data_IF_426520556096
#
_entry.id   IF_426520556096
#
_cell.length_a   1.000
_cell.length_b   1.000
_cell.length_c   1.000
_cell.angle_alpha   90.00
_cell.angle_beta   90.00
_cell.angle_gamma   90.00
#
_symmetry.space_group_name_H-M   'P 1'
#
loop_
_entity.id
_entity.type
_entity.pdbx_description
1 polymer ?
#
# COMPACT_ATOMS: atom_id res chain seq x y z
N UNK A 1 13.91 -13.13 -5.44
CA UNK A 1 13.78 -11.95 -5.17
C UNK A 1 13.98 -11.98 -3.69
N UNK A 2 12.96 -12.26 -2.90
CA UNK A 2 13.31 -12.83 -1.38
C UNK A 2 14.70 -12.92 -0.75
N UNK A 3 15.62 -13.68 -1.78
CA UNK A 3 17.14 -14.73 -0.80
C UNK A 3 17.96 -13.11 -1.50
N UNK A 4 17.57 -12.41 -2.88
CA UNK A 4 18.50 -10.98 -2.80
C UNK A 4 17.88 -10.17 -2.28
N UNK A 5 17.11 -9.94 -1.79
CA UNK A 5 16.71 -8.94 -0.89
C UNK A 5 17.20 -8.93 0.59
N UNK A 6 17.15 -10.46 1.00
CA UNK A 6 17.65 -10.56 2.52
C UNK A 6 19.10 -10.66 2.78
N UNK A 7 19.71 -11.31 1.52
CA UNK A 7 20.96 -10.68 1.70
C UNK A 7 22.02 -9.46 2.00
N UNK A 8 21.11 -8.34 1.42
CA UNK A 8 21.77 -6.91 1.04
C UNK A 8 21.28 -6.54 2.57
N UNK A 9 20.27 -6.70 3.10
CA UNK A 9 19.96 -6.20 4.29
C UNK A 9 20.97 -6.56 5.54
N UNK A 10 20.67 -5.64 6.72
CA UNK A 10 21.88 -5.76 7.57
C UNK A 10 21.58 -6.68 8.61
N UNK A 11 22.45 -7.13 9.58
CA UNK A 11 21.99 -8.05 10.28
C UNK A 11 20.94 -7.68 11.71
N UNK A 12 20.76 -6.16 11.59
CA UNK A 12 20.05 -5.97 12.69
C UNK A 12 18.35 -6.38 11.97
N UNK A 13 18.47 -5.76 10.98
CA UNK A 13 17.65 -5.63 10.24
C UNK A 13 16.95 -7.56 10.34
N UNK A 14 18.10 -8.39 9.90
CA UNK A 14 17.49 -9.86 9.72
C UNK A 14 16.84 -10.51 10.64
N UNK A 15 17.36 -9.92 12.01
CA UNK A 15 16.68 -10.15 13.49
C UNK A 15 15.03 -10.23 13.17
N UNK A 16 14.47 -9.15 12.73
CA UNK A 16 13.19 -8.80 12.58
C UNK A 16 12.28 -9.30 11.88
N UNK A 17 12.66 -10.02 11.14
CA UNK A 17 11.86 -10.47 9.61
C UNK A 17 12.51 -12.05 9.64
N UNK A 18 11.41 -12.16 9.32
CA UNK A 18 11.18 -14.11 8.88
C UNK A 18 10.76 -14.23 7.79
N UNK A 19 10.64 -15.12 7.36
CA UNK A 19 9.82 -15.96 6.12
C UNK A 19 8.40 -17.37 6.62
N UNK A 20 7.17 -16.82 5.89
CA UNK A 20 6.17 -17.82 5.75
C UNK A 20 6.25 -18.81 4.86
N UNK A 21 6.68 -19.94 5.14
CA UNK A 21 6.68 -20.97 4.37
C UNK A 21 7.10 -22.50 4.33
N UNK A 22 6.98 -23.46 3.45
CA UNK A 22 7.55 -24.85 3.65
C UNK A 22 8.64 -24.68 3.64
N UNK A 23 9.23 -24.60 4.67
CA UNK A 23 11.06 -24.87 4.63
C UNK A 23 11.47 -25.57 4.11
N UNK A 24 11.45 -26.94 3.13
CA UNK A 24 12.15 -27.61 2.15
C UNK A 24 12.19 -27.34 0.95
N UNK A 25 10.86 -26.41 0.45
CA UNK A 25 10.63 -25.68 -0.52
C UNK A 25 11.93 -24.38 -0.50
N UNK A 26 11.41 -24.04 0.58
CA UNK A 26 12.74 -22.78 0.60
C UNK A 26 13.69 -22.99 0.56
N UNK A 27 14.53 -24.45 1.49
CA UNK A 27 15.55 -24.73 1.09
C UNK A 27 15.93 -25.28 0.13
N UNK A 28 15.28 -26.09 -0.84
CA UNK A 28 15.34 -26.03 -2.11
C UNK A 28 15.80 -25.27 -3.62
N UNK A 29 14.57 -24.44 -3.17
CA UNK A 29 15.22 -23.29 -4.05
C UNK A 29 16.03 -22.49 -3.45
N UNK A 30 16.68 -22.26 -2.68
CA UNK A 30 17.83 -21.51 -1.56
C UNK A 30 19.05 -22.37 -2.43
N UNK A 31 19.31 -23.32 -3.02
CA UNK A 31 20.61 -24.30 -3.16
C UNK A 31 20.43 -23.90 -4.55
N UNK A 32 19.30 -24.09 -5.23
CA UNK A 32 19.07 -24.24 -6.77
C UNK A 32 19.40 -22.81 -6.77
N UNK A 33 19.41 -21.50 -6.70
CA UNK A 33 19.98 -20.35 -6.68
C UNK A 33 21.24 -19.76 -6.44
N UNK A 34 21.89 -20.97 -5.78
CA UNK A 34 23.13 -20.59 -5.30
C UNK A 34 23.19 -19.38 -4.44
N UNK A 35 22.02 -19.44 -3.32
CA UNK A 35 22.47 -17.99 -2.26
C UNK A 35 22.54 -18.83 -0.95
N UNK A 36 24.25 -18.48 0.02
CA UNK A 36 24.76 -18.65 0.95
C UNK A 36 23.99 -18.06 1.86
N UNK A 37 22.55 -18.81 2.03
CA UNK A 37 22.49 -18.37 3.65
C UNK A 37 21.75 -19.30 3.98
N UNK A 38 21.67 -18.92 5.56
CA UNK A 38 21.70 -19.58 6.67
C UNK A 38 20.08 -20.07 7.22
N UNK A 39 19.38 -20.54 6.58
CA UNK A 39 18.19 -20.87 7.16
C UNK A 39 17.89 -21.72 8.64
N UNK A 40 17.24 -21.75 9.36
CA UNK A 40 16.27 -21.85 10.39
C UNK A 40 14.49 -22.49 10.19
N UNK A 41 14.84 -23.51 10.80
CA UNK A 41 13.28 -23.98 10.73
C UNK A 41 12.64 -23.91 12.04
N UNK A 42 11.01 -22.92 12.24
CA UNK A 42 10.58 -22.70 13.28
C UNK A 42 9.04 -23.31 12.97
N UNK A 43 8.81 -23.76 13.81
CA UNK A 43 7.16 -23.71 13.92
C UNK A 43 5.93 -22.81 14.83
N UNK A 44 6.92 -22.08 15.86
CA UNK A 44 6.35 -20.62 16.57
C UNK A 44 7.19 -19.75 16.60
N UNK A 45 6.84 -18.52 17.21
CA UNK A 45 7.73 -17.34 17.05
C UNK A 45 8.07 -17.34 18.14
N UNK A 46 8.44 -18.02 19.23
CA UNK A 46 8.95 -17.96 20.07
C UNK A 46 10.73 -18.77 19.86
N UNK A 47 10.82 -19.44 18.49
CA UNK A 47 11.80 -20.09 18.36
C UNK A 47 12.80 -19.49 17.69
N UNK A 48 12.59 -17.69 17.26
CA UNK A 48 13.66 -17.29 16.73
C UNK A 48 14.87 -17.50 16.98
N UNK A 49 16.21 -17.47 15.66
CA UNK A 49 17.05 -17.98 15.59
C UNK A 49 18.28 -16.27 15.32
N UNK A 50 19.67 -16.69 15.24
CA UNK A 50 20.09 -15.86 14.54
C UNK A 50 20.26 -16.07 13.25
N UNK A 51 19.68 -17.20 12.53
CA UNK A 51 19.82 -17.49 11.15
C UNK A 51 18.21 -16.41 10.92
N UNK A 52 18.22 -16.53 9.30
CA UNK A 52 16.97 -16.64 8.54
C UNK A 52 15.93 -17.55 8.80
N UNK A 53 14.94 -17.46 10.15
CA UNK A 53 14.29 -18.08 10.22
C UNK A 53 12.83 -18.42 9.25
N UNK A 54 12.50 -19.44 9.24
CA UNK A 54 11.21 -19.69 8.39
C UNK A 54 10.01 -20.57 8.91
N UNK A 55 9.24 -19.77 9.06
CA UNK A 55 7.69 -20.66 9.74
C UNK A 55 7.32 -21.15 8.81
N UNK A 56 7.44 -22.57 9.38
CA UNK A 56 7.02 -23.53 9.11
C UNK A 56 5.92 -23.95 8.43
N UNK A 57 5.01 -23.97 7.07
CA UNK A 57 3.73 -24.26 6.96
C UNK A 57 3.54 -25.46 5.31
N UNK A 58 2.96 -26.65 6.73
CA UNK A 58 3.06 -28.19 6.12
C UNK A 58 2.07 -27.31 4.75
N UNK A 59 2.95 -28.12 3.28
CA UNK A 59 1.75 -28.03 2.37
C UNK A 59 0.36 -29.18 2.47
N UNK A 60 -0.86 -27.95 2.10
CA UNK A 60 -1.82 -28.76 2.37
C UNK A 60 -2.56 -28.88 0.58
N UNK A 61 -1.94 -29.94 -0.04
CA UNK A 61 -2.58 -29.87 -1.21
C UNK A 61 -3.86 -29.43 -1.62
N UNK A 62 -4.52 -29.59 -0.97
CA UNK A 62 -6.21 -29.10 -0.59
C UNK A 62 -6.47 -27.42 -0.72
N UNK A 63 -5.48 -26.93 -0.50
CA UNK A 63 -5.24 -25.32 -0.54
C UNK A 63 -4.47 -24.59 -1.25
N UNK A 64 -4.60 -23.53 -1.64
CA UNK A 64 -3.42 -22.81 -2.38
C UNK A 64 -2.92 -22.96 -1.36
N UNK A 65 -1.59 -23.27 -1.39
CA UNK A 65 -0.34 -22.96 -0.72
C UNK A 65 -0.25 -21.49 -0.03
N UNK A 66 0.21 -20.85 -1.30
CA UNK A 66 0.49 -19.33 -1.05
C UNK A 66 -0.53 -18.51 -0.47
N UNK A 67 -2.20 -19.12 -0.52
CA UNK A 67 -2.81 -18.36 -0.16
C UNK A 67 -3.12 -18.51 1.64
N UNK A 68 -2.51 -19.58 1.89
CA UNK A 68 -2.45 -20.20 3.33
C UNK A 68 -0.80 -19.49 3.64
N UNK A 69 -0.12 -19.36 3.41
CA UNK A 69 1.12 -17.99 4.19
C UNK A 69 0.51 -16.96 4.07
N UNK A 70 -0.44 -16.46 3.19
CA UNK A 70 -0.94 -15.06 3.04
C UNK A 70 -1.71 -14.80 4.01
N UNK A 71 -2.71 -15.70 4.74
CA UNK A 71 -3.69 -16.27 5.40
C UNK A 71 -2.78 -16.21 6.84
N UNK A 72 -1.79 -16.83 6.98
CA UNK A 72 -1.28 -16.64 8.40
C UNK A 72 -0.34 -15.60 8.68
N UNK A 73 0.39 -14.92 7.64
CA UNK A 73 0.85 -13.68 8.00
C UNK A 73 -0.51 -12.38 8.48
N UNK A 74 -1.62 -12.59 7.60
CA UNK A 74 -3.26 -11.59 7.74
C UNK A 74 -3.22 -12.00 9.26
N UNK A 75 -3.09 -13.16 9.75
CA UNK A 75 -3.44 -13.58 11.02
C UNK A 75 -2.66 -13.18 12.34
N UNK A 76 -1.51 -13.09 12.20
CA UNK A 76 -0.51 -12.61 12.72
C UNK A 76 -0.26 -10.92 12.82
N UNK A 77 -0.98 -10.61 11.97
CA UNK A 77 -0.86 -9.30 11.83
C UNK A 77 -1.85 -8.71 12.85
N UNK A 78 -2.99 -9.13 12.26
CA UNK A 78 -4.35 -9.17 13.20
C UNK A 78 -4.20 -9.15 14.78
N UNK A 79 -3.75 -10.15 15.17
CA UNK A 79 -3.33 -10.60 16.60
C UNK A 79 -1.67 -9.84 16.80
N UNK A 80 -1.64 -8.82 16.10
CA UNK A 80 -0.57 -7.96 16.69
C UNK A 80 0.51 -9.02 16.95
N UNK A 81 1.23 -9.94 16.47
CA UNK A 81 2.50 -10.65 16.80
C UNK A 81 3.50 -10.26 15.78
N UNK A 82 3.24 -9.59 14.47
CA UNK A 82 3.69 -8.91 13.48
C UNK A 82 3.82 -7.54 13.23
N UNK A 83 4.03 -6.43 13.30
CA UNK A 83 3.91 -5.52 12.53
C UNK A 83 3.42 -5.03 11.27
N UNK A 84 3.27 -6.04 10.14
CA UNK A 84 2.55 -6.37 9.01
C UNK A 84 3.43 -7.38 8.36
N UNK A 85 3.37 -7.25 7.07
CA UNK A 85 3.82 -8.54 6.30
C UNK A 85 4.22 -7.71 4.94
N UNK A 86 4.94 -8.66 4.12
CA UNK A 86 5.80 -8.41 2.61
C UNK A 86 5.31 -9.24 2.21
N UNK A 87 4.76 -9.08 0.87
CA UNK A 87 4.33 -10.71 -0.13
C UNK A 87 5.06 -10.53 -1.06
N UNK A 88 5.97 -10.90 -2.17
CA UNK A 88 6.14 -10.77 -3.37
C UNK A 88 5.54 -10.57 -4.43
N UNK A 89 5.24 -10.40 -5.94
CA UNK A 89 4.46 -10.61 -7.06
C UNK A 89 3.72 -11.96 -7.06
N UNK A 90 2.37 -12.01 -7.34
CA UNK A 90 1.28 -12.84 -7.04
C UNK A 90 0.81 -13.27 -8.16
N UNK A 91 0.74 -14.22 -8.99
CA UNK A 91 -0.19 -14.70 -9.94
C UNK A 91 -1.34 -14.21 -9.28
N UNK A 92 -1.93 -13.73 -10.08
CA UNK A 92 -3.76 -13.83 -9.87
C UNK A 92 -4.30 -14.79 -10.15
N UNK A 93 -4.34 -15.85 -11.29
CA UNK A 93 -4.75 -16.69 -10.74
C UNK A 93 -5.01 -18.02 -9.85
N UNK A 94 -4.01 -17.28 -8.78
CA UNK A 94 -4.34 -18.23 -7.22
C UNK A 94 -6.02 -17.38 -6.52
N UNK A 95 -6.51 -16.55 -7.14
CA UNK A 95 -7.66 -16.10 -6.74
C UNK A 95 -8.79 -16.67 -7.27
N UNK A 96 -8.43 -17.26 -8.48
CA UNK A 96 -9.60 -17.81 -9.18
C UNK A 96 -10.44 -17.00 -9.55
N UNK A 97 -10.04 -15.72 -10.04
CA UNK A 97 -11.39 -14.68 -10.47
C UNK A 97 -12.32 -14.05 -9.08
N UNK A 98 -12.31 -14.46 -7.87
CA UNK A 98 -12.72 -13.97 -7.31
C UNK A 98 -12.09 -12.55 -6.38
N UNK A 99 -10.94 -12.57 -7.11
CA UNK A 99 -10.57 -11.24 -6.28
C UNK A 99 -9.74 -10.28 -7.83
N UNK A 100 -9.33 -9.28 -7.58
CA UNK A 100 -9.10 -8.48 -8.86
C UNK A 100 -6.93 -8.15 -8.13
N UNK A 101 -6.80 -8.96 -6.81
CA UNK A 101 -5.29 -9.38 -6.55
C UNK A 101 -5.22 -9.32 -4.85
N UNK A 102 -4.47 -8.83 -4.40
CA UNK A 102 -4.18 -8.97 -3.01
C UNK A 102 -4.61 -7.98 -2.14
N UNK A 103 -4.82 -7.18 -2.73
CA UNK A 103 -5.45 -6.01 -1.67
C UNK A 103 -6.69 -6.08 -1.39
N UNK A 104 -7.39 -6.79 -2.36
CA UNK A 104 -8.96 -7.15 -2.22
C UNK A 104 -9.37 -8.01 -1.57
N UNK A 105 -8.37 -9.04 -2.00
CA UNK A 105 -8.42 -10.18 -0.43
C UNK A 105 -8.01 -9.58 0.64
N UNK A 106 -7.15 -9.34 1.09
CA UNK A 106 -7.15 -8.89 2.37
C UNK A 106 -8.20 -7.64 2.86
N UNK A 107 -8.67 -7.00 2.02
CA UNK A 107 -9.18 -5.91 2.55
C UNK A 107 -10.96 -6.88 2.94
N UNK A 108 -11.66 -7.89 2.20
CA UNK A 108 -12.84 -8.71 2.34
C UNK A 108 -12.54 -9.88 3.78
N UNK A 109 -11.14 -10.04 3.53
CA UNK A 109 -11.21 -10.84 5.46
C UNK A 109 -11.15 -9.92 6.15
N UNK A 110 -10.67 -8.70 6.47
CA UNK A 110 -10.89 -7.16 7.56
C UNK A 110 -12.37 -6.94 7.25
N UNK A 111 -13.31 -7.31 6.58
CA UNK A 111 -14.72 -6.28 6.62
C UNK A 111 -14.31 -5.05 6.05
N UNK A 112 -13.23 -4.68 5.25
CA UNK A 112 -13.00 -3.71 4.96
C UNK A 112 -13.21 -2.69 3.48
N UNK A 113 -13.73 -3.37 2.70
CA UNK A 113 -14.12 -3.57 1.38
C UNK A 113 -14.16 -2.35 1.39
N UNK A 114 -13.57 -1.67 0.35
CA UNK A 114 -13.64 -0.44 -0.40
C UNK A 114 -13.03 0.89 0.76
N UNK A 115 -12.71 0.53 1.76
CA UNK A 115 -11.76 1.31 2.84
C UNK A 115 -10.33 1.50 2.76
N UNK A 116 -9.84 0.45 1.81
CA UNK A 116 -8.40 0.68 1.76
C UNK A 116 -7.99 1.22 1.17
N UNK A 117 -6.47 1.73 1.29
CA UNK A 117 -5.63 2.85 0.43
C UNK A 117 -4.39 2.16 -0.27
N UNK A 118 -4.56 2.22 -1.13
CA UNK A 118 -3.23 1.77 -1.59
C UNK A 118 -2.42 3.35 -1.68
N UNK A 119 -1.53 3.14 -1.24
CA UNK A 119 -0.14 4.43 -0.97
C UNK A 119 1.26 3.62 -1.77
N UNK A 120 1.22 4.61 -2.96
CA UNK A 120 2.65 4.45 -3.36
C UNK A 120 3.81 5.49 -2.58
N UNK A 121 4.63 4.68 -1.54
CA UNK A 121 5.18 5.11 -1.19
C UNK A 121 6.68 5.47 -1.30
N UNK A 122 7.53 6.53 -1.52
CA UNK A 122 8.96 7.03 -1.71
C UNK A 122 8.77 8.29 -0.40
N UNK A 123 9.95 7.99 0.66
CA UNK A 123 10.04 8.99 1.45
C UNK A 123 10.05 9.98 1.20
N UNK A 124 10.79 11.06 0.22
CA UNK A 124 9.90 12.26 -0.53
C UNK A 124 8.92 12.89 -0.89
N UNK A 125 8.00 12.18 -1.32
CA UNK A 125 6.73 12.14 -1.30
C UNK A 125 6.06 10.63 -1.56
N UNK A 126 5.02 10.75 -0.92
CA UNK A 126 3.84 9.61 -1.36
C UNK A 126 2.82 9.41 -2.26
N UNK A 127 2.13 8.94 -3.40
CA UNK A 127 1.01 9.33 -4.12
C UNK A 127 0.13 7.93 -3.11
N UNK A 128 -1.32 8.69 -3.55
CA UNK A 128 -2.62 8.35 -3.28
C UNK A 128 -3.71 8.12 -4.04
N UNK A 129 -4.35 7.06 -5.23
CA UNK A 129 -5.58 7.60 -6.61
C UNK A 129 -6.59 7.44 -5.17
N UNK A 130 -7.51 8.07 -5.22
CA UNK A 130 -8.59 8.15 -4.36
C UNK A 130 -9.76 7.20 -5.69
N UNK A 131 -9.63 6.88 -6.54
CA UNK A 131 -9.98 5.75 -7.03
C UNK A 131 -8.80 5.36 -8.42
N UNK A 132 -9.18 3.24 -7.79
CA UNK A 132 -8.05 2.85 -8.26
C UNK A 132 -8.54 1.60 -9.59
N UNK A 133 -7.76 0.88 -9.92
CA UNK A 133 -8.49 0.32 -11.10
C UNK A 133 -9.57 -0.14 -11.69
N UNK A 134 -10.34 1.27 -11.94
CA UNK A 134 -11.60 1.67 -12.70
C UNK A 134 -11.33 1.94 -13.90
N UNK A 135 -12.19 2.15 -14.83
CA UNK A 135 -12.27 2.48 -16.53
C UNK A 135 -12.35 3.95 -16.35
N UNK A 136 -11.64 5.00 -16.56
CA UNK A 136 -11.76 6.48 -16.71
C UNK A 136 -12.94 7.66 -16.26
N UNK A 137 -13.88 6.48 -18.07
CA UNK A 137 -15.54 7.08 -17.60
C UNK A 137 -16.06 6.37 -16.48
N UNK A 138 -15.58 5.72 -15.92
CA UNK A 138 -16.12 5.52 -14.40
C UNK A 138 -15.51 6.66 -13.40
N UNK A 139 -14.80 7.18 -13.42
CA UNK A 139 -14.09 8.22 -12.37
C UNK A 139 -15.06 9.09 -12.06
N UNK A 140 -15.46 10.08 -12.28
CA UNK A 140 -16.55 10.92 -12.02
C UNK A 140 -17.48 10.51 -11.12
N UNK A 141 -18.56 9.57 -11.54
CA UNK A 141 -19.28 8.61 -10.90
C UNK A 141 -18.76 8.18 -9.61
N UNK A 142 -17.75 7.78 -9.63
CA UNK A 142 -16.99 7.59 -8.24
C UNK A 142 -16.21 8.01 -7.65
N UNK A 143 -16.52 9.65 -7.52
CA UNK A 143 -16.16 11.13 -6.63
C UNK A 143 -17.22 11.35 -6.04
N UNK A 144 -16.59 11.23 -4.75
CA UNK A 144 -18.10 12.15 -4.12
C UNK A 144 -17.36 12.76 -2.56
N UNK A 145 -17.89 13.01 -1.77
CA UNK A 145 -17.88 14.27 -0.63
C UNK A 145 -17.52 13.03 0.34
N UNK A 146 -18.19 12.05 0.56
CA UNK A 146 -18.18 10.84 1.76
C UNK A 146 -17.15 10.02 0.92
N UNK A 147 -16.67 9.56 0.16
CA UNK A 147 -15.36 8.55 -0.28
C UNK A 147 -14.17 9.49 -0.01
N UNK A 148 -13.89 10.95 -0.27
CA UNK A 148 -12.56 11.85 -0.08
C UNK A 148 -12.78 11.92 1.35
N UNK A 149 -13.71 12.52 2.44
CA UNK A 149 -13.26 12.05 3.67
C UNK A 149 -13.04 10.77 4.02
N UNK A 150 -14.13 9.65 3.95
CA UNK A 150 -13.56 8.12 4.36
C UNK A 150 -11.86 8.58 4.30
N UNK A 151 -11.27 8.04 2.65
CA UNK A 151 -9.99 7.90 2.13
C UNK A 151 -9.43 8.99 2.94
N UNK A 152 -8.79 10.16 2.79
CA UNK A 152 -7.91 11.16 3.99
C UNK A 152 -8.00 10.75 5.03
N UNK A 153 -9.54 10.79 6.33
CA UNK A 153 -9.11 10.44 7.28
C UNK A 153 -8.48 9.29 7.59
N UNK A 154 -8.89 8.12 6.76
CA UNK A 154 -8.34 6.70 6.97
C UNK A 154 -6.68 6.69 6.56
N UNK A 155 -5.96 7.33 5.55
CA UNK A 155 -4.98 8.27 5.21
C UNK A 155 -4.25 8.57 6.02
N UNK A 156 -4.98 9.78 6.92
CA UNK A 156 -3.96 10.71 7.74
C UNK A 156 -3.80 9.69 9.27
N UNK A 157 -5.12 8.78 9.83
CA UNK A 157 -4.61 7.96 10.78
C UNK A 157 -3.80 6.79 10.36
N UNK A 158 -3.62 6.36 9.65
CA UNK A 158 -2.30 5.27 9.50
C UNK A 158 -1.13 5.64 8.75
N UNK A 159 -0.96 6.51 7.98
CA UNK A 159 0.32 7.38 7.98
C UNK A 159 0.54 7.78 9.33
N UNK A 160 -0.14 8.42 10.10
CA UNK A 160 0.32 8.46 11.44
C UNK A 160 1.27 7.73 12.33
N UNK A 161 0.09 6.79 12.18
CA UNK A 161 0.63 5.54 13.07
C UNK A 161 2.02 4.57 12.19
N UNK A 162 2.31 4.90 11.27
CA UNK A 162 3.26 4.45 10.53
C UNK A 162 4.69 5.32 11.29
N UNK A 163 4.12 5.96 10.35
CA UNK A 163 5.26 7.45 10.52
C UNK A 163 5.91 8.08 11.42
N UNK A 164 4.75 7.99 12.67
CA UNK A 164 4.71 9.12 13.83
C UNK A 164 4.89 10.71 13.88
N UNK A 165 4.24 11.05 12.70
CA UNK A 165 4.09 12.13 12.18
C UNK A 165 2.80 12.86 11.72
N UNK A 166 1.73 13.43 11.60
CA UNK A 166 0.61 14.01 10.83
C UNK A 166 1.44 14.34 9.28
N UNK A 167 0.46 13.49 8.11
CA UNK A 167 1.30 14.11 6.90
C UNK A 167 0.39 15.37 6.60
N UNK A 168 1.29 16.35 5.68
CA UNK A 168 0.56 16.90 4.71
C UNK A 168 0.36 16.88 3.28
N UNK A 169 -1.24 17.23 3.24
CA UNK A 169 -1.67 16.38 2.31
C UNK A 169 -1.83 17.13 1.29
N UNK A 170 -1.40 17.16 0.36
CA UNK A 170 -2.17 17.59 -0.82
C UNK A 170 -2.97 17.29 -1.54
N UNK A 171 -4.13 17.82 -2.07
CA UNK A 171 -5.12 16.90 -2.97
C UNK A 171 -5.51 17.98 -3.98
N UNK A 172 -5.46 16.64 -5.50
CA UNK A 172 -5.80 17.55 -6.36
C UNK A 172 -6.84 17.52 -7.06
N UNK A 173 -7.38 18.69 -8.12
CA UNK A 173 -8.64 18.58 -8.43
C UNK A 173 -8.85 17.30 -9.55
N UNK A 174 -10.32 17.12 -9.89
CA UNK A 174 -10.24 15.96 -11.07
C UNK A 174 -10.03 16.90 -12.66
N UNK A 175 -10.80 17.98 -12.81
CA UNK A 175 -10.41 18.57 -14.02
C UNK A 175 -9.47 19.89 -14.46
N UNK A 176 -9.22 19.54 -15.81
CA UNK A 176 -7.97 20.82 -15.90
C UNK A 176 -8.25 22.40 -15.10
N UNK A 177 -7.35 22.68 -14.68
CA UNK A 177 -7.24 23.90 -14.37
C UNK A 177 -8.14 24.05 -12.66
N UNK A 178 -8.86 23.02 -12.60
CA UNK A 178 -10.38 23.05 -11.35
C UNK A 178 -11.24 23.50 -12.10
N UNK A 179 -11.40 23.21 -13.53
CA UNK A 179 -12.82 23.93 -14.15
C UNK A 179 -12.93 24.85 -13.98
N UNK A 180 -12.14 25.64 -13.46
CA UNK A 180 -11.97 26.83 -13.19
C UNK A 180 -13.22 27.48 -12.04
N UNK A 181 -13.45 26.95 -11.19
CA UNK A 181 -14.58 26.50 -10.02
C UNK A 181 -15.74 26.77 -10.92
N UNK A 182 -16.06 26.34 -11.81
CA UNK A 182 -17.67 25.64 -12.42
C UNK A 182 -18.04 25.51 -10.87
N UNK A 183 -19.47 25.79 -10.92
CA UNK A 183 -20.71 25.31 -10.08
C UNK A 183 -20.92 23.84 -10.14
N UNK A 184 -20.70 23.38 -10.93
CA UNK A 184 -21.16 22.24 -11.37
C UNK A 184 -19.71 20.79 -12.21
N UNK A 185 -18.63 21.79 -11.55
CA UNK A 185 -17.76 20.55 -11.31
C UNK A 185 -17.47 19.77 -10.24
N UNK A 186 -16.89 18.85 -9.86
CA UNK A 186 -16.18 17.99 -9.23
C UNK A 186 -15.76 18.28 -7.85
N UNK A 187 -15.12 19.39 -8.28
CA UNK A 187 -14.44 20.49 -7.62
C UNK A 187 -15.12 21.48 -6.29
N UNK A 188 -16.34 21.92 -7.01
CA UNK A 188 -17.02 22.32 -5.69
C UNK A 188 -18.02 22.04 -6.14
N UNK A 189 -18.35 20.38 -6.33
CA UNK A 189 -19.34 19.87 -5.79
C UNK A 189 -19.15 18.95 -4.35
N UNK A 190 -17.84 18.32 -4.71
CA UNK A 190 -17.30 17.44 -3.94
C UNK A 190 -16.08 17.57 -2.88
N UNK A 191 -15.15 18.09 -3.85
CA UNK A 191 -13.56 18.04 -3.37
C UNK A 191 -13.67 19.68 -2.33
N UNK A 192 -13.97 20.84 -2.32
CA UNK A 192 -14.10 21.83 -1.79
C UNK A 192 -14.65 21.69 -0.48
N UNK A 193 -15.59 21.54 -0.22
CA UNK A 193 -16.57 20.95 0.41
C UNK A 193 -15.99 20.16 1.61
N UNK A 194 -15.36 18.91 1.39
CA UNK A 194 -14.74 17.65 1.87
C UNK A 194 -13.26 17.90 2.36
N UNK A 195 -12.27 19.22 1.68
CA UNK A 195 -11.27 19.60 2.40
C UNK A 195 -11.73 20.56 3.45
N UNK A 196 -12.39 21.21 3.04
CA UNK A 196 -13.34 22.15 4.29
C UNK A 196 -13.64 21.60 5.69
N UNK A 197 -14.78 20.36 5.66
CA UNK A 197 -14.61 19.31 6.52
C UNK A 197 -13.33 18.75 6.73
N UNK A 198 -12.62 18.45 6.25
CA UNK A 198 -11.11 17.65 6.69
C UNK A 198 -10.49 18.74 7.50
N UNK A 199 -10.24 19.85 7.37
CA UNK A 199 -9.66 21.11 8.15
C UNK A 199 -10.52 21.29 9.50
N UNK A 200 -11.57 21.03 9.25
CA UNK A 200 -11.92 21.35 10.67
C UNK A 200 -11.92 20.20 11.46
N UNK A 201 -11.45 18.79 11.13
CA UNK A 201 -11.40 17.37 11.79
C UNK A 201 -9.61 17.70 12.18
N UNK A 202 -9.17 18.89 12.21
CA UNK A 202 -7.83 19.43 12.53
C UNK A 202 -6.49 17.89 11.39
N UNK A 203 -7.16 17.71 10.18
CA UNK A 203 -6.21 16.95 9.12
C UNK A 203 -5.70 18.19 8.36
N UNK A 204 -4.38 17.94 8.55
CA UNK A 204 -3.64 19.03 7.47
C UNK A 204 -3.64 18.52 6.17
N UNK A 205 -4.52 19.30 5.47
CA UNK A 205 -5.36 19.17 3.91
C UNK A 205 -4.72 20.70 3.66
N UNK A 206 -4.25 20.24 1.95
CA UNK A 206 -4.90 22.03 0.95
C UNK A 206 -4.98 21.43 -0.59
N UNK A 207 -5.46 21.85 -1.04
CA UNK A 207 -6.45 21.72 -2.41
C UNK A 207 -7.48 22.76 -2.49
N UNK A 208 -8.12 21.95 -4.05
CA UNK A 208 -7.88 21.35 -4.89
C UNK A 208 -6.15 22.19 -5.31
N UNK A 209 -5.61 21.16 -5.83
CA UNK A 209 -4.67 21.69 -7.17
C UNK A 209 -5.12 21.76 -8.35
N UNK A 210 -4.39 22.01 -9.35
CA UNK A 210 -4.47 21.88 -10.79
C UNK A 210 -3.27 20.54 -11.07
N UNK A 211 -3.53 19.39 -11.03
CA UNK A 211 -2.76 18.00 -11.17
C UNK A 211 -1.69 18.51 -12.17
N UNK A 212 -2.05 19.30 -13.36
CA UNK A 212 -0.51 19.99 -14.70
C UNK A 212 0.76 20.36 -14.34
N UNK A 213 0.19 21.42 -13.20
CA UNK A 213 1.46 21.98 -12.27
C UNK A 213 1.94 22.07 -10.72
N UNK A 214 1.04 20.86 -10.11
CA UNK A 214 1.36 20.49 -9.00
C UNK A 214 2.59 19.67 -8.62
N UNK A 215 3.06 19.35 -9.97
CA UNK A 215 4.56 18.22 -9.64
C UNK A 215 5.96 18.67 -10.01
N UNK A 216 5.90 20.17 -9.39
CA UNK A 216 7.18 20.98 -9.60
C UNK A 216 7.63 20.50 -7.98
N UNK A 217 9.59 20.75 -7.76
CA UNK A 217 10.13 20.68 -6.85
C UNK A 217 10.00 21.59 -5.48
N UNK A 218 9.08 22.52 -6.05
CA UNK A 218 8.80 23.44 -4.39
C UNK A 218 7.53 22.10 -3.39
N UNK A 219 6.15 22.12 -4.30
CA UNK A 219 5.39 21.33 -3.90
C UNK A 219 6.26 19.78 -3.27
N UNK A 220 6.84 18.99 -4.16
CA UNK A 220 7.20 18.09 -3.53
C UNK A 220 7.83 17.89 -2.30
N UNK A 221 8.12 19.19 -1.61
CA UNK A 221 9.36 19.50 -0.57
C UNK A 221 8.03 19.96 0.51
N UNK A 222 6.93 20.58 -0.10
CA UNK A 222 5.93 20.84 1.26
C UNK A 222 5.16 19.84 1.28
N UNK A 223 5.03 18.87 0.48
CA UNK A 223 3.80 17.74 1.02
C UNK A 223 4.22 16.72 1.31
N UNK A 224 4.17 16.06 2.30
CA UNK A 224 4.09 14.07 2.16
C UNK A 224 3.56 13.20 1.28
N UNK A 225 2.32 13.69 1.10
CA UNK A 225 0.84 12.47 0.46
C UNK A 225 0.62 13.69 -0.54
N UNK A 226 0.02 13.03 -1.58
CA UNK A 226 -0.80 13.75 -2.73
C UNK A 226 -1.76 12.53 -3.19
N UNK A 227 -2.83 13.17 -2.92
CA UNK A 227 -4.05 12.65 -3.57
C UNK A 227 -4.79 13.17 -4.48
N UNK A 228 -4.68 11.85 -5.41
CA UNK A 228 -5.55 12.45 -6.89
C UNK A 228 -6.82 11.27 -6.87
N UNK A 229 -7.28 12.05 -8.13
CA UNK A 229 -8.78 11.39 -8.18
C UNK A 229 -8.87 10.26 -9.01
N UNK A 230 -7.70 9.72 -10.10
CA UNK A 230 -7.70 8.38 -10.57
C UNK A 230 -5.96 7.93 -10.28
N UNK A 231 -5.93 6.76 -10.83
CA UNK A 231 -4.66 5.83 -10.81
C UNK A 231 -3.57 6.85 -11.13
N UNK A 232 -3.56 6.96 -12.35
CA UNK A 232 -2.44 7.72 -14.05
C UNK A 232 -2.28 8.80 -13.46
N UNK A 233 -3.06 9.76 -13.02
CA UNK A 233 -3.17 11.27 -12.64
C UNK A 233 -2.09 11.28 -11.42
N UNK A 234 -1.71 10.19 -10.36
CA UNK A 234 -0.74 10.61 -9.55
C UNK A 234 0.45 9.96 -9.25
N UNK A 235 0.10 8.52 -10.13
CA UNK A 235 1.15 7.34 -10.80
C UNK A 235 2.30 7.88 -11.86
N UNK A 236 1.61 8.50 -13.19
CA UNK A 236 2.33 8.86 -14.37
C UNK A 236 3.54 9.77 -13.34
N UNK A 237 2.97 10.95 -13.34
CA UNK A 237 3.72 12.01 -12.92
C UNK A 237 5.26 11.35 -11.70
N UNK A 238 4.51 10.87 -10.74
CA UNK A 238 5.41 9.68 -9.68
C UNK A 238 6.48 8.81 -10.50
N UNK A 239 5.70 8.03 -10.75
CA UNK A 239 6.69 7.52 -11.54
C UNK A 239 7.94 7.76 -13.07
N UNK A 240 7.39 8.85 -13.02
CA UNK A 240 8.46 9.86 -13.71
C UNK A 240 9.57 10.40 -13.33
N UNK A 241 9.15 10.68 -11.91
CA UNK A 241 10.42 11.39 -10.86
C UNK A 241 10.88 10.99 -10.33
N UNK A 242 10.47 9.25 -9.53
CA UNK A 242 10.77 8.34 -8.81
C UNK A 242 11.00 7.32 -9.74
N UNK A 243 10.84 6.88 -10.60
CA UNK A 243 10.99 5.50 -11.62
C UNK A 243 10.55 4.70 -10.40
N UNK A 244 11.01 3.29 -10.07
CA UNK A 244 10.89 2.31 -9.46
C UNK A 244 11.29 2.34 -7.93
N UNK A 245 11.74 3.60 -7.66
CA UNK A 245 11.74 3.50 -6.04
C UNK A 245 10.68 4.10 -5.06
N UNK A 246 10.07 2.88 -4.93
CA UNK A 246 8.56 3.50 -4.43
C UNK A 246 8.83 1.70 -4.07
N UNK A 247 7.48 1.78 -2.69
CA UNK A 247 6.94 0.51 -2.06
C UNK A 247 5.35 0.95 -2.47
N UNK A 248 4.72 -0.22 -2.91
CA UNK A 248 3.04 -0.14 -2.37
C UNK A 248 2.57 -0.66 -1.18
N UNK A 249 2.35 0.21 -0.50
CA UNK A 249 1.75 0.00 1.05
C UNK A 249 -0.02 0.41 1.06
N UNK A 250 -0.68 -1.07 1.46
CA UNK A 250 -1.88 -1.26 1.80
C UNK A 250 -2.35 -0.80 2.89
N UNK A 251 -2.91 -0.01 3.17
CA UNK A 251 -3.63 0.95 4.51
C UNK A 251 -4.85 0.47 4.85
#
# INVERSE_FOLDING_TARGET
>A
IIFKSISKINKSLKKKIFIIGNFNIIKKQLKELNYKLQLNKINDLSEFSKKIDVLNIKDNRKKNYILQCIDIAHDLAIKKKINGFINCPVDKKIFKGNFKGMTEYISKKNNAEKKEIMMIYNPSLSVVPLTTHIKLNKVTSNISLKKIMIKITSLNKHFKNLFKFKPKIAVLGLNPHNSEYDQNSEEVKYIIPALKKLKNMNINVAGPFSADSFFHKRNLKKYNVVVGMYHDQVLTPFKTIFNYDAINITL
#
